data_IF_728934637692
#
_entry.id   IF_728934637692
#
_cell.length_a   1.000
_cell.length_b   1.000
_cell.length_c   1.000
_cell.angle_alpha   90.00
_cell.angle_beta   90.00
_cell.angle_gamma   90.00
#
_symmetry.space_group_name_H-M   'P 1'
#
loop_
_entity.id
_entity.type
_entity.pdbx_description
1 polymer ?
#
# COMPACT_ATOMS: atom_id res chain seq x y z
N UNK A 1 -30.15 -44.70 -28.32
CA UNK A 1 -31.51 -45.65 -27.65
C UNK A 1 -32.54 -44.50 -26.66
N UNK A 2 -33.43 -45.15 -26.46
CA UNK A 2 -34.38 -44.38 -26.03
C UNK A 2 -34.58 -43.78 -24.42
N UNK A 3 -34.95 -42.65 -23.96
CA UNK A 3 -34.91 -41.90 -23.09
C UNK A 3 -36.11 -42.63 -21.85
N UNK A 4 -35.89 -42.67 -20.71
CA UNK A 4 -36.93 -41.18 -20.03
C UNK A 4 -36.18 -40.56 -18.74
N UNK A 5 -36.66 -39.81 -18.44
CA UNK A 5 -36.53 -38.92 -17.05
C UNK A 5 -37.55 -39.57 -15.94
N UNK A 6 -36.87 -39.07 -14.87
CA UNK A 6 -37.70 -38.84 -13.83
C UNK A 6 -37.80 -38.12 -12.81
N UNK A 7 -38.28 -37.40 -12.39
CA UNK A 7 -38.04 -36.12 -11.13
C UNK A 7 -38.63 -36.79 -9.81
N UNK A 8 -38.12 -36.44 -8.91
CA UNK A 8 -38.97 -36.48 -7.32
C UNK A 8 -38.37 -35.58 -6.41
N UNK A 9 -39.27 -34.63 -5.94
CA UNK A 9 -38.86 -33.99 -4.48
C UNK A 9 -38.95 -34.68 -3.35
N UNK A 10 -37.63 -34.72 -2.32
CA UNK A 10 -38.16 -34.72 -1.17
C UNK A 10 -37.17 -34.45 -0.15
N UNK A 11 -36.83 -33.42 0.93
CA UNK A 11 -36.17 -32.73 1.33
C UNK A 11 -35.22 -34.00 2.35
N UNK A 12 -33.50 -33.29 2.84
CA UNK A 12 -33.03 -33.55 3.77
C UNK A 12 -32.08 -34.68 3.13
N UNK A 13 -30.93 -34.51 2.98
CA UNK A 13 -29.59 -35.49 3.30
C UNK A 13 -28.35 -35.32 3.86
N UNK A 14 -28.34 -35.42 5.26
CA UNK A 14 -26.86 -35.53 5.62
C UNK A 14 -25.85 -35.91 5.19
N UNK A 15 -24.61 -35.20 4.60
CA UNK A 15 -23.71 -35.86 4.13
C UNK A 15 -22.64 -36.28 5.14
N UNK A 16 -22.72 -37.54 5.29
CA UNK A 16 -21.37 -38.21 5.93
C UNK A 16 -19.78 -38.90 5.07
N UNK A 17 -18.89 -38.41 5.80
CA UNK A 17 -17.88 -38.45 4.63
C UNK A 17 -17.00 -39.78 4.76
N UNK A 18 -17.22 -40.96 4.18
CA UNK A 18 -16.17 -41.88 4.12
C UNK A 18 -14.96 -41.84 3.84
N UNK A 19 -14.14 -42.02 4.35
CA UNK A 19 -12.41 -42.05 4.39
C UNK A 19 -12.56 -43.50 3.54
N UNK A 20 -11.82 -43.60 2.19
CA UNK A 20 -11.63 -45.06 2.14
C UNK A 20 -10.44 -44.86 1.79
N UNK A 21 -9.20 -45.59 2.94
CA UNK A 21 -8.33 -46.80 2.70
C UNK A 21 -7.69 -47.80 1.90
N UNK A 22 -7.08 -47.21 0.83
CA UNK A 22 -6.94 -48.56 0.30
C UNK A 22 -5.04 -49.22 0.58
N UNK A 23 -5.14 -50.05 1.01
CA UNK A 23 -3.77 -50.55 1.23
C UNK A 23 -3.67 -51.41 -0.26
N UNK A 24 -2.25 -51.60 -0.49
CA UNK A 24 -1.17 -52.64 -1.29
C UNK A 24 -0.10 -53.03 -0.95
N UNK A 25 -0.34 -54.43 -0.87
CA UNK A 25 0.82 -55.21 0.06
C UNK A 25 1.93 -55.74 -1.16
N UNK A 26 3.10 -55.42 -0.25
CA UNK A 26 4.14 -56.17 -0.14
C UNK A 26 5.30 -56.38 -1.93
N UNK A 27 6.57 -56.32 -1.81
CA UNK A 27 7.69 -56.95 -2.17
C UNK A 27 8.92 -57.02 -0.98
N UNK A 28 9.62 -57.78 -0.71
CA UNK A 28 11.02 -58.42 0.15
C UNK A 28 12.11 -57.69 -0.51
N UNK A 29 12.45 -57.37 0.59
CA UNK A 29 14.13 -57.29 0.45
C UNK A 29 15.06 -57.78 1.88
N UNK A 30 15.50 -58.07 2.74
CA UNK A 30 15.96 -58.42 3.67
C UNK A 30 17.80 -57.50 3.68
N UNK A 31 17.49 -56.62 4.96
CA UNK A 31 18.85 -57.14 5.71
C UNK A 31 18.89 -56.33 7.12
N UNK A 32 18.81 -56.81 8.18
CA UNK A 32 19.21 -56.56 9.16
C UNK A 32 19.48 -55.86 10.39
N UNK A 33 19.21 -55.80 11.67
CA UNK A 33 18.95 -54.54 12.53
C UNK A 33 20.47 -53.83 13.61
N UNK A 34 20.03 -52.41 13.81
CA UNK A 34 20.70 -51.98 14.92
C UNK A 34 19.70 -51.62 16.09
N UNK A 35 19.63 -51.76 17.41
CA UNK A 35 19.01 -51.25 18.06
C UNK A 35 19.33 -49.89 18.50
N UNK A 36 18.42 -49.03 19.42
CA UNK A 36 18.60 -48.25 20.24
C UNK A 36 17.29 -48.21 20.97
N UNK A 37 16.71 -48.34 22.02
CA UNK A 37 15.55 -48.01 23.15
C UNK A 37 15.91 -46.36 23.32
N UNK A 38 14.95 -45.68 23.49
CA UNK A 38 14.39 -45.03 24.72
C UNK A 38 12.92 -44.60 24.76
N UNK A 39 12.94 -44.88 25.75
CA UNK A 39 11.70 -44.35 25.96
C UNK A 39 11.37 -42.71 26.44
N UNK A 40 10.40 -42.22 25.85
CA UNK A 40 10.21 -40.81 26.46
C UNK A 40 8.44 -40.85 26.93
N UNK A 41 8.15 -40.75 28.41
CA UNK A 41 6.94 -40.66 28.41
C UNK A 41 6.02 -39.22 28.08
N UNK A 42 5.12 -39.17 27.33
CA UNK A 42 4.29 -38.20 27.52
C UNK A 42 3.32 -37.84 28.17
N UNK A 43 3.78 -37.21 28.98
CA UNK A 43 3.12 -36.01 30.10
C UNK A 43 1.70 -35.69 29.34
N UNK A 44 0.75 -35.40 29.31
CA UNK A 44 -0.85 -34.89 29.31
C UNK A 44 -0.79 -33.65 30.13
N UNK A 45 -0.49 -32.72 29.76
CA UNK A 45 -0.56 -31.29 30.14
C UNK A 45 -1.95 -30.35 29.77
N UNK A 46 -2.69 -30.19 30.30
CA UNK A 46 -3.60 -28.89 30.45
C UNK A 46 -3.41 -28.05 29.12
N UNK A 47 -4.42 -27.88 28.38
CA UNK A 47 -4.55 -26.81 27.49
C UNK A 47 -5.72 -25.53 28.30
N UNK A 48 -4.59 -24.77 28.63
CA UNK A 48 -5.39 -23.50 29.17
C UNK A 48 -5.68 -22.62 28.11
N UNK A 49 -7.15 -22.35 27.64
CA UNK A 49 -8.21 -21.93 26.77
C UNK A 49 -7.51 -20.70 27.08
N UNK A 50 -6.52 -19.84 25.80
CA UNK A 50 -6.28 -17.96 25.75
C UNK A 50 -7.29 -17.97 24.79
N UNK A 51 -8.24 -16.71 25.18
CA UNK A 51 -9.37 -16.30 24.41
C UNK A 51 -8.31 -15.82 22.75
N UNK A 52 -9.26 -16.02 21.79
CA UNK A 52 -8.80 -15.60 20.24
C UNK A 52 -8.87 -13.69 20.56
N UNK A 53 -8.48 -13.37 19.86
CA UNK A 53 -8.50 -11.86 19.89
C UNK A 53 -8.93 -11.82 18.30
N UNK A 54 -10.51 -11.26 18.72
CA UNK A 54 -11.64 -11.03 17.59
C UNK A 54 -11.18 -9.52 16.73
N UNK A 55 -10.60 -9.78 15.87
CA UNK A 55 -10.38 -8.71 15.16
C UNK A 55 -11.53 -7.93 14.80
N UNK A 56 -11.99 -6.70 15.03
CA UNK A 56 -13.01 -5.99 14.15
C UNK A 56 -12.93 -5.56 13.18
N UNK A 57 -13.53 -5.65 12.44
CA UNK A 57 -13.26 -4.85 10.77
C UNK A 57 -13.78 -3.40 11.35
N UNK A 58 -13.08 -2.45 10.66
CA UNK A 58 -13.43 -1.00 10.94
C UNK A 58 -14.85 -0.69 11.04
N UNK A 59 -15.49 -0.18 11.75
CA UNK A 59 -16.86 0.18 11.51
C UNK A 59 -16.65 1.57 12.11
N UNK A 60 -16.62 2.89 10.84
CA UNK A 60 -16.86 3.77 11.40
C UNK A 60 -18.38 4.04 11.32
N UNK A 61 -18.63 4.66 12.87
CA UNK A 61 -20.30 4.94 13.04
C UNK A 61 -20.70 5.95 12.29
N UNK A 62 -21.51 5.10 11.13
CA UNK A 62 -22.67 6.25 10.91
C UNK A 62 -23.72 6.76 11.49
N UNK A 63 -23.80 8.31 11.51
CA UNK A 63 -24.74 8.93 12.27
C UNK A 63 -25.84 9.24 11.43
N UNK A 64 -27.02 8.50 12.00
CA UNK A 64 -28.46 8.81 11.40
C UNK A 64 -28.70 9.90 11.02
N UNK A 65 -29.30 10.98 9.72
CA UNK A 65 -29.87 11.71 10.07
C UNK A 65 -31.35 11.65 10.49
N UNK A 66 -32.29 12.64 11.51
CA UNK A 66 -33.18 12.34 11.66
C UNK A 66 -34.13 13.12 10.40
N UNK A 67 -35.12 12.46 10.01
CA UNK A 67 -35.59 13.33 9.49
C UNK A 67 -37.46 14.12 10.41
N UNK A 68 -37.23 15.11 9.81
CA UNK A 68 -38.25 16.00 10.74
C UNK A 68 -39.71 16.77 9.55
N UNK A 69 -40.92 15.94 9.43
CA UNK A 69 -41.43 16.50 9.11
C UNK A 69 -42.43 18.05 9.60
N UNK A 70 -42.71 19.29 8.42
CA UNK A 70 -44.13 19.56 7.92
C UNK A 70 -44.87 19.79 9.25
N UNK A 71 -45.09 21.72 9.22
CA UNK A 71 -46.03 22.09 9.46
C UNK A 71 -46.13 23.12 9.08
N UNK A 72 -46.83 23.99 8.53
CA UNK A 72 -48.67 24.53 7.86
C UNK A 72 -48.55 25.67 8.73
N UNK A 73 -49.43 26.53 7.80
CA UNK A 73 -49.92 27.77 8.11
C UNK A 73 -48.51 28.98 7.46
N UNK A 74 -49.92 29.72 7.10
CA UNK A 74 -51.11 30.53 5.94
C UNK A 74 -50.83 31.77 6.03
N UNK A 75 -50.91 32.27 4.67
CA UNK A 75 -51.85 33.37 4.25
C UNK A 75 -51.42 34.47 4.54
N UNK A 76 -50.67 35.35 3.41
CA UNK A 76 -52.20 36.04 2.17
C UNK A 76 -51.58 37.19 1.45
N UNK A 77 -51.74 38.05 0.92
CA UNK A 77 -51.75 38.64 0.02
C UNK A 77 -50.77 39.56 -0.55
N UNK A 78 -50.33 40.36 -1.71
CA UNK A 78 -51.16 40.99 -2.69
C UNK A 78 -49.86 42.08 -2.78
N UNK A 79 -50.93 42.61 -4.20
CA UNK A 79 -50.32 43.23 -5.22
C UNK A 79 -49.21 43.99 -6.22
N UNK A 80 -49.62 44.38 -6.91
CA UNK A 80 -48.28 44.67 -8.16
C UNK A 80 -47.85 45.79 -8.00
N UNK A 81 -46.39 46.17 -8.50
CA UNK A 81 -46.55 47.26 -9.57
C UNK A 81 -45.22 47.13 -10.02
N UNK A 82 -45.18 48.34 -11.28
CA UNK A 82 -44.03 47.58 -12.84
C UNK A 82 -43.27 48.87 -12.29
N UNK A 83 -42.18 48.80 -13.35
CA UNK A 83 -40.83 49.74 -13.31
C UNK A 83 -40.01 51.08 -13.27
N UNK A 84 -39.02 51.04 -12.46
CA UNK A 84 -38.19 52.41 -12.92
C UNK A 84 -37.29 52.55 -13.51
N UNK A 85 -36.80 52.81 -14.73
CA UNK A 85 -35.85 53.05 -15.00
C UNK A 85 -35.08 54.29 -15.03
N UNK A 86 -33.80 54.65 -14.64
CA UNK A 86 -32.94 55.94 -15.11
C UNK A 86 -31.89 56.09 -14.73
N UNK A 87 -31.52 55.74 -15.91
CA UNK A 87 -29.61 56.83 -16.55
C UNK A 87 -28.35 56.62 -15.42
N UNK A 88 -27.67 56.01 -16.76
CA UNK A 88 -26.30 56.12 -16.14
C UNK A 88 -24.98 57.96 -16.32
N UNK A 89 -24.58 57.85 -15.73
CA UNK A 89 -23.33 58.84 -15.86
C UNK A 89 -21.72 57.98 -15.67
N UNK A 90 -21.29 58.87 -16.65
CA UNK A 90 -19.73 57.82 -17.15
C UNK A 90 -18.92 58.70 -15.77
N UNK A 91 -17.93 58.24 -15.23
CA UNK A 91 -16.82 58.76 -14.29
C UNK A 91 -15.47 57.97 -14.84
N UNK A 92 -14.50 58.63 -15.23
CA UNK A 92 -13.10 58.55 -15.51
C UNK A 92 -12.67 57.30 -14.61
N UNK A 93 -11.77 56.38 -14.90
CA UNK A 93 -10.75 55.62 -14.71
C UNK A 93 -9.32 55.94 -14.33
N UNK A 94 -9.65 56.34 -12.40
CA UNK A 94 -7.85 56.43 -12.47
C UNK A 94 -7.09 55.22 -12.05
N UNK A 95 -6.61 54.77 -12.73
CA UNK A 95 -5.61 53.84 -12.36
C UNK A 95 -4.59 54.28 -11.27
N UNK A 96 -4.98 53.33 -9.56
CA UNK A 96 -3.95 53.37 -8.82
C UNK A 96 -4.20 51.39 -8.52
N UNK A 97 -2.45 51.12 -8.49
CA UNK A 97 -2.35 49.57 -8.21
C UNK A 97 -2.92 49.19 -6.84
N UNK A 98 -3.69 48.75 -6.60
CA UNK A 98 -3.68 47.69 -5.36
C UNK A 98 -3.48 46.20 -5.07
N UNK A 99 -1.84 46.63 -4.24
CA UNK A 99 -1.30 45.27 -3.51
C UNK A 99 -2.51 44.19 -3.69
N UNK A 100 -2.47 43.12 -4.09
CA UNK A 100 -3.66 41.78 -3.90
C UNK A 100 -3.19 41.51 -2.37
N UNK A 101 -3.96 41.68 -1.48
CA UNK A 101 -3.87 41.11 -0.21
C UNK A 101 -4.50 39.70 -0.44
N UNK A 102 -3.45 38.92 -0.17
CA UNK A 102 -4.16 37.33 0.11
C UNK A 102 -5.12 37.03 1.10
N UNK A 103 -6.40 36.80 0.23
CA UNK A 103 -7.48 36.56 1.55
C UNK A 103 -7.30 35.20 1.29
N UNK A 104 -7.16 34.49 2.19
CA UNK A 104 -7.31 33.12 2.87
C UNK A 104 -8.21 33.05 3.26
N UNK A 105 -9.48 32.04 3.28
CA UNK A 105 -10.84 32.06 3.47
C UNK A 105 -10.79 31.79 5.36
N UNK A 106 -11.85 31.91 6.00
CA UNK A 106 -11.35 31.62 6.92
C UNK A 106 -11.63 30.55 7.27
N UNK A 107 -11.00 29.11 7.85
CA UNK A 107 -10.98 28.34 8.27
C UNK A 107 -11.93 27.60 9.15
N UNK A 108 -12.79 26.80 8.17
CA UNK A 108 -14.69 26.71 8.82
C UNK A 108 -13.94 25.73 10.49
N UNK A 109 -15.17 25.76 11.48
CA UNK A 109 -15.14 25.14 12.47
C UNK A 109 -14.13 23.79 12.39
N UNK A 110 -14.74 22.83 11.97
CA UNK A 110 -14.39 21.86 11.67
C UNK A 110 -12.26 22.20 11.25
N UNK A 111 -12.57 22.91 10.75
CA UNK A 111 -11.03 23.34 10.32
C UNK A 111 -9.87 23.59 11.84
N UNK A 112 -10.38 24.18 12.45
CA UNK A 112 -9.99 24.83 13.86
C UNK A 112 -9.73 24.07 14.54
N UNK A 113 -10.95 22.79 14.60
CA UNK A 113 -10.81 21.48 15.66
C UNK A 113 -9.75 20.81 15.59
N UNK A 114 -9.28 20.59 14.05
CA UNK A 114 -8.45 19.91 13.53
C UNK A 114 -7.07 19.89 13.72
N UNK A 115 -6.59 21.41 13.06
CA UNK A 115 -5.60 22.15 13.99
C UNK A 115 -5.27 22.20 15.04
N UNK A 116 -6.12 22.42 15.98
CA UNK A 116 -5.94 22.08 17.61
C UNK A 116 -5.60 20.76 18.09
N UNK A 117 -5.91 20.10 17.47
CA UNK A 117 -5.64 17.98 17.44
C UNK A 117 -4.21 17.82 17.61
N UNK A 118 -4.09 18.54 16.23
CA UNK A 118 -3.02 18.35 15.79
C UNK A 118 -1.86 19.37 16.44
N UNK A 119 -1.74 20.50 17.05
CA UNK A 119 -1.02 20.86 17.79
C UNK A 119 -0.70 20.03 19.26
N UNK A 120 -2.40 19.83 19.89
CA UNK A 120 -1.90 19.04 21.59
C UNK A 120 -1.60 17.53 21.07
N UNK A 121 -1.19 17.01 19.65
CA UNK A 121 -1.05 15.37 19.73
C UNK A 121 0.50 15.14 20.16
N UNK A 122 0.38 14.36 20.85
CA UNK A 122 2.06 14.04 21.73
C UNK A 122 2.72 13.04 20.94
N UNK A 123 3.50 13.66 19.11
CA UNK A 123 4.55 13.66 18.38
C UNK A 123 5.39 12.80 19.34
N UNK A 124 5.91 11.58 18.98
CA UNK A 124 6.54 10.84 19.43
C UNK A 124 8.09 10.98 19.08
N UNK A 125 8.59 11.56 17.53
CA UNK A 125 9.53 11.82 17.38
C UNK A 125 9.91 13.25 17.07
N UNK A 126 10.84 13.72 16.10
CA UNK A 126 10.97 14.69 15.70
C UNK A 126 10.35 15.54 14.94
N UNK A 127 9.58 14.76 13.71
CA UNK A 127 8.82 14.87 12.85
C UNK A 127 7.50 15.59 13.14
N UNK A 128 7.00 16.52 12.18
CA UNK A 128 5.62 17.33 12.28
C UNK A 128 5.25 17.18 11.14
N UNK A 129 4.00 17.47 10.99
CA UNK A 129 3.26 17.89 10.09
C UNK A 129 3.28 19.03 9.51
N UNK A 130 3.56 19.18 8.02
CA UNK A 130 3.85 20.69 7.34
C UNK A 130 2.30 20.68 6.79
N UNK A 131 2.48 21.84 6.17
CA UNK A 131 1.44 22.24 4.72
C UNK A 131 0.98 21.86 3.53
N UNK A 132 0.25 21.10 3.55
CA UNK A 132 -0.37 20.39 2.25
C UNK A 132 -0.69 21.51 1.10
N UNK A 133 -0.30 21.59 0.29
CA UNK A 133 -0.73 22.04 -1.43
C UNK A 133 -2.16 21.57 -1.32
N UNK A 134 -2.82 22.31 -1.96
CA UNK A 134 -4.21 22.01 -2.73
C UNK A 134 -4.15 20.63 -3.49
N UNK A 135 -5.05 19.48 -3.58
CA UNK A 135 -5.16 18.73 -4.57
C UNK A 135 -4.97 18.31 -5.64
N UNK A 136 -3.99 17.92 -6.17
CA UNK A 136 -3.61 17.89 -7.59
C UNK A 136 -4.99 17.09 -8.47
N UNK A 137 -5.12 17.81 -9.81
CA UNK A 137 -6.23 17.10 -10.73
C UNK A 137 -5.81 16.33 -11.77
N UNK A 138 -5.84 14.86 -11.84
CA UNK A 138 -5.57 14.04 -12.95
C UNK A 138 -6.76 14.81 -14.20
N UNK A 139 -5.82 15.18 -15.26
CA UNK A 139 -6.58 15.41 -16.87
C UNK A 139 -7.67 14.07 -17.45
N UNK A 140 -8.42 13.96 -17.70
CA UNK A 140 -8.74 12.88 -18.83
C UNK A 140 -7.82 12.24 -19.77
N UNK A 141 -7.14 13.24 -20.03
CA UNK A 141 -5.84 12.40 -21.10
C UNK A 141 -4.76 13.10 -21.03
N UNK A 142 -3.85 12.85 -21.28
CA UNK A 142 -1.93 12.98 -21.39
C UNK A 142 -1.94 13.93 -21.89
N UNK A 143 -1.63 14.80 -21.51
CA UNK A 143 -1.60 16.86 -22.01
C UNK A 143 -0.24 16.93 -22.94
N UNK A 144 0.70 16.07 -22.37
CA UNK A 144 2.12 16.36 -23.00
C UNK A 144 2.66 15.28 -23.58
N UNK A 145 3.88 15.17 -24.23
CA UNK A 145 5.25 14.13 -24.66
C UNK A 145 4.86 13.33 -25.73
N UNK A 146 4.80 11.92 -25.89
CA UNK A 146 4.75 10.87 -26.49
C UNK A 146 3.05 9.92 -26.41
N UNK A 147 3.09 10.06 -25.30
CA UNK A 147 1.71 9.81 -25.14
C UNK A 147 0.26 10.74 -25.27
N UNK A 148 0.42 12.21 -25.38
CA UNK A 148 -0.17 13.17 -26.05
C UNK A 148 -1.67 12.56 -26.70
N UNK A 149 -2.45 12.99 -25.76
CA UNK A 149 -4.13 12.79 -26.43
C UNK A 149 -4.57 11.14 -25.76
N UNK A 150 -3.87 10.15 -25.54
CA UNK A 150 -3.72 8.98 -24.45
C UNK A 150 -4.46 9.17 -23.70
N UNK A 151 -6.27 8.46 -23.19
CA UNK A 151 -6.91 8.75 -22.37
C UNK A 151 -6.57 8.26 -21.11
N UNK A 152 -6.64 8.32 -19.82
CA UNK A 152 -6.19 8.36 -18.49
C UNK A 152 -7.32 7.09 -18.17
N UNK A 153 -7.45 6.27 -17.57
CA UNK A 153 -8.45 5.60 -16.98
C UNK A 153 -8.32 5.41 -15.35
N UNK A 154 -9.34 6.06 -14.86
CA UNK A 154 -9.42 6.33 -13.23
C UNK A 154 -9.95 5.22 -13.27
N UNK A 155 -9.50 5.06 -11.81
CA UNK A 155 -9.96 3.77 -10.60
C UNK A 155 -11.75 4.15 -10.78
N UNK A 156 -11.92 2.91 -9.71
CA UNK A 156 -13.56 3.17 -9.26
C UNK A 156 -13.66 4.05 -8.04
N UNK A 157 -12.33 4.63 -7.34
CA UNK A 157 -12.83 5.48 -6.23
C UNK A 157 -12.59 7.05 -6.08
N UNK A 158 -11.78 6.85 -7.94
CA UNK A 158 -11.42 8.09 -8.01
C UNK A 158 -11.74 9.77 -7.66
N UNK A 159 -13.49 9.40 -7.86
CA UNK A 159 -14.14 10.85 -7.66
C UNK A 159 -14.92 10.47 -5.92
N UNK A 160 -15.28 9.71 -5.14
CA UNK A 160 -15.76 9.82 -4.35
C UNK A 160 -14.88 9.05 -3.19
N UNK A 161 -13.62 8.60 -3.35
CA UNK A 161 -12.43 7.98 -2.47
C UNK A 161 -12.99 6.82 -2.03
N UNK A 162 -13.86 5.73 -2.28
CA UNK A 162 -14.73 4.26 -2.21
C UNK A 162 -14.32 3.42 -2.92
N UNK A 163 -13.39 2.68 -2.70
CA UNK A 163 -13.22 1.26 -3.93
C UNK A 163 -14.47 0.52 -3.97
N UNK A 164 -14.86 0.10 -5.27
CA UNK A 164 -15.58 -0.29 -5.30
C UNK A 164 -16.13 -1.84 -6.08
N UNK A 165 -14.68 -2.25 -6.01
CA UNK A 165 -14.49 -3.39 -6.36
C UNK A 165 -15.22 -4.66 -5.00
N UNK A 166 -15.49 -5.62 -4.89
CA UNK A 166 -16.13 -6.60 -4.32
C UNK A 166 -14.85 -7.00 -3.75
N UNK A 167 -15.58 -6.89 -1.79
CA UNK A 167 -14.79 -7.52 -0.98
C UNK A 167 -13.95 -8.78 -1.64
N UNK A 168 -12.99 -8.95 -1.04
CA UNK A 168 -12.10 -10.33 -1.58
C UNK A 168 -13.19 -11.22 -0.89
N UNK A 169 -13.03 -12.28 -1.73
CA UNK A 169 -13.41 -13.98 -0.70
C UNK A 169 -12.54 -14.33 0.59
N UNK A 170 -12.79 -15.64 0.48
CA UNK A 170 -12.28 -16.36 1.55
C UNK A 170 -10.49 -15.54 1.59
N UNK A 171 -9.69 -15.93 2.49
CA UNK A 171 -8.67 -15.26 2.63
C UNK A 171 -7.31 -15.97 1.83
N UNK A 172 -8.11 -17.17 1.36
CA UNK A 172 -7.04 -18.14 0.53
C UNK A 172 -7.49 -17.71 -0.92
N UNK A 173 -8.86 -17.04 -1.10
CA UNK A 173 -9.19 -17.34 -2.38
C UNK A 173 -8.52 -15.86 -3.22
N UNK A 174 -7.34 -16.59 -4.35
CA UNK A 174 -6.45 -15.35 -4.73
C UNK A 174 -6.65 -15.51 -6.09
N UNK A 175 -6.66 -14.12 -6.90
CA UNK A 175 -6.79 -13.96 -8.07
C UNK A 175 -5.78 -14.89 -8.83
N UNK A 176 -5.89 -16.09 -10.23
CA UNK A 176 -5.35 -16.56 -10.90
C UNK A 176 -4.99 -15.67 -12.29
N UNK A 177 -4.18 -14.67 -12.68
CA UNK A 177 -4.21 -13.95 -13.53
C UNK A 177 -4.08 -14.53 -15.05
N UNK A 178 -4.24 -14.24 -16.03
CA UNK A 178 -4.59 -14.61 -17.63
C UNK A 178 -3.37 -14.26 -18.35
N UNK A 179 -2.90 -14.28 -19.28
CA UNK A 179 -1.42 -13.69 -19.93
C UNK A 179 -2.05 -12.33 -20.32
N UNK A 180 -3.06 -11.75 -20.13
CA UNK A 180 -3.38 -10.65 -20.95
C UNK A 180 -3.40 -9.45 -19.40
N UNK A 181 -3.62 -10.11 -18.57
CA UNK A 181 -3.77 -9.55 -17.37
C UNK A 181 -2.12 -9.60 -16.98
N UNK A 182 -0.93 -10.61 -17.30
CA UNK A 182 -0.11 -10.32 -16.31
C UNK A 182 0.78 -8.98 -17.82
N UNK A 183 0.03 -9.03 -18.59
CA UNK A 183 0.87 -8.05 -19.81
C UNK A 183 0.92 -6.71 -19.06
N UNK A 184 -0.37 -6.33 -19.00
CA UNK A 184 -0.84 -5.20 -18.21
C UNK A 184 -0.72 -4.71 -16.54
N UNK A 185 -0.24 -5.60 -16.30
CA UNK A 185 0.76 -5.56 -14.90
C UNK A 185 1.96 -5.67 -14.48
N UNK A 186 3.09 -6.00 -15.78
CA UNK A 186 4.56 -5.88 -16.31
C UNK A 186 4.04 -4.56 -16.99
N UNK A 187 2.86 -3.81 -17.44
CA UNK A 187 3.09 -2.14 -18.12
C UNK A 187 2.62 -1.48 -16.80
N UNK A 188 2.18 -1.43 -15.77
CA UNK A 188 1.86 -0.74 -14.73
C UNK A 188 3.21 -0.81 -13.58
N UNK A 189 3.77 -2.28 -13.55
CA UNK A 189 4.85 -2.68 -12.74
C UNK A 189 5.85 -1.43 -13.03
N UNK A 190 6.27 -1.91 -14.94
CA UNK A 190 7.36 -0.94 -15.30
C UNK A 190 7.09 0.74 -15.12
N UNK A 191 5.63 1.44 -15.10
CA UNK A 191 5.61 2.79 -15.31
C UNK A 191 5.82 3.06 -13.94
N UNK A 192 5.11 2.07 -12.48
CA UNK A 192 5.56 2.51 -11.52
C UNK A 192 6.67 2.77 -10.72
N UNK A 193 7.83 1.41 -11.48
CA UNK A 193 9.36 1.65 -11.36
C UNK A 193 10.19 2.99 -12.09
N UNK A 194 9.64 3.10 -13.27
CA UNK A 194 10.38 4.59 -13.82
C UNK A 194 9.70 5.74 -13.30
N UNK A 195 8.74 5.79 -12.53
CA UNK A 195 8.15 7.38 -11.73
C UNK A 195 9.26 7.17 -10.49
N UNK A 196 9.24 5.89 -9.69
CA UNK A 196 9.88 5.99 -8.81
C UNK A 196 11.36 6.16 -8.54
N UNK A 197 11.91 6.10 -9.65
CA UNK A 197 13.25 6.30 -10.51
C UNK A 197 13.41 7.60 -10.57
N UNK A 198 12.48 8.57 -11.33
CA UNK A 198 12.60 10.35 -11.27
C UNK A 198 12.30 10.74 -9.60
N UNK A 199 11.25 10.09 -9.20
CA UNK A 199 11.33 10.82 -7.63
C UNK A 199 12.53 10.96 -6.93
N UNK A 200 12.90 9.81 -7.17
CA UNK A 200 14.20 9.46 -6.28
C UNK A 200 15.31 10.08 -6.38
N UNK A 201 15.90 10.21 -7.60
CA UNK A 201 16.41 11.32 -8.47
C UNK A 201 16.27 12.82 -8.14
N UNK A 202 15.25 13.10 -7.87
CA UNK A 202 14.50 14.39 -7.26
C UNK A 202 14.95 14.66 -5.82
N UNK A 203 15.53 13.37 -4.79
CA UNK A 203 16.25 13.79 -3.60
C UNK A 203 16.92 14.34 -3.33
N UNK A 204 16.92 15.42 -2.75
CA UNK A 204 18.28 16.19 -2.14
C UNK A 204 17.64 17.24 -1.17
N UNK A 205 18.77 17.67 -0.15
CA UNK A 205 18.48 18.60 0.94
C UNK A 205 17.54 19.77 0.02
N UNK A 206 16.96 19.84 1.03
CA UNK A 206 16.25 21.21 0.76
C UNK A 206 14.40 21.21 -0.39
N UNK A 207 14.91 19.68 -0.96
CA UNK A 207 13.37 19.30 -1.49
C UNK A 207 12.47 19.22 -0.48
N UNK A 208 11.13 19.81 -1.11
CA UNK A 208 9.84 19.19 -0.21
C UNK A 208 8.99 18.36 -0.70
N UNK A 209 8.76 17.54 0.63
CA UNK A 209 7.92 16.27 0.18
C UNK A 209 6.82 16.23 -0.72
N UNK A 210 6.03 17.61 -0.38
CA UNK A 210 5.11 17.99 -1.65
C UNK A 210 5.38 18.25 -3.31
N UNK A 211 7.24 18.52 -2.98
CA UNK A 211 7.35 18.94 -4.34
C UNK A 211 8.03 17.58 -5.06
N UNK A 212 8.13 16.55 -4.54
CA UNK A 212 8.69 15.41 -4.58
C UNK A 212 7.15 14.83 -5.31
N UNK A 213 6.07 14.69 -4.51
CA UNK A 213 4.51 14.63 -5.01
C UNK A 213 3.99 15.36 -6.29
N UNK A 214 4.09 16.29 -6.59
CA UNK A 214 3.94 16.76 -7.80
C UNK A 214 4.84 16.15 -8.78
N UNK A 215 6.19 16.08 -9.01
CA UNK A 215 7.35 15.17 -9.92
C UNK A 215 6.26 13.75 -10.36
N UNK A 216 6.15 12.88 -8.55
CA UNK A 216 5.08 11.79 -8.89
C UNK A 216 3.80 11.77 -9.85
N UNK A 217 3.06 13.06 -9.41
CA UNK A 217 2.05 13.57 -10.30
C UNK A 217 2.02 13.75 -11.69
N UNK A 218 2.96 14.66 -12.00
CA UNK A 218 3.28 14.56 -13.31
C UNK A 218 3.66 13.49 -14.22
N UNK A 219 4.67 13.10 -13.42
CA UNK A 219 5.50 11.42 -14.31
C UNK A 219 4.59 10.01 -14.38
N UNK A 220 3.11 10.24 -13.63
CA UNK A 220 2.23 8.76 -13.97
C UNK A 220 1.16 9.59 -14.68
N UNK A 221 0.85 10.58 -15.08
CA UNK A 221 0.08 11.45 -16.02
C UNK A 221 1.00 11.62 -17.57
N UNK A 222 1.99 11.62 -17.28
CA UNK A 222 2.77 11.31 -18.96
C UNK A 222 2.85 10.14 -18.94
N UNK A 223 2.67 8.68 -18.53
CA UNK A 223 2.73 7.43 -18.93
C UNK A 223 1.37 6.84 -18.82
N UNK A 224 0.29 7.82 -18.67
CA UNK A 224 -0.86 7.53 -18.98
C UNK A 224 -2.07 7.20 -18.10
N UNK A 225 -1.06 7.13 -16.95
CA UNK A 225 -1.27 6.49 -15.13
C UNK A 225 -2.23 7.19 -14.76
N UNK A 226 -2.85 7.03 -13.72
CA UNK A 226 -3.74 7.77 -12.37
C UNK A 226 -3.03 7.32 -11.40
N UNK A 227 -2.58 7.95 -10.20
CA UNK A 227 -1.25 8.10 -9.73
C UNK A 227 -2.54 7.34 -8.39
N UNK A 228 -2.43 6.01 -8.20
CA UNK A 228 -3.58 5.24 -7.47
C UNK A 228 -3.53 5.69 -6.41
N UNK A 229 -2.65 6.35 -4.73
CA UNK A 229 -3.09 6.68 -3.89
C UNK A 229 -4.46 7.92 -3.67
N UNK A 230 -4.20 9.15 -4.87
CA UNK A 230 -5.14 9.96 -5.11
C UNK A 230 -6.22 9.88 -4.53
N UNK A 231 -6.92 10.12 -4.03
CA UNK A 231 -8.02 9.88 -3.51
C UNK A 231 -8.84 8.75 -2.56
N UNK A 232 -7.50 7.78 -2.78
CA UNK A 232 -7.96 6.66 -2.42
C UNK A 232 -8.54 6.56 -0.61
N UNK A 233 -9.64 5.92 -0.37
CA UNK A 233 -10.39 6.26 1.13
C UNK A 233 -9.96 7.64 1.44
N UNK A 234 -9.99 8.49 0.46
CA UNK A 234 -9.53 10.23 1.14
C UNK A 234 -8.54 10.58 1.16
N UNK A 235 -7.01 9.87 0.71
CA UNK A 235 -6.32 10.37 0.51
C UNK A 235 -5.77 11.18 -0.07
N UNK A 236 -5.38 12.36 0.36
CA UNK A 236 -5.05 13.87 -0.51
C UNK A 236 -3.78 14.16 -1.32
N UNK A 237 -3.10 13.14 -1.49
CA UNK A 237 -1.57 13.00 -2.66
C UNK A 237 -1.67 11.81 -3.16
N UNK A 238 -0.85 12.05 -4.28
CA UNK A 238 -0.44 11.16 -5.40
C UNK A 238 0.50 9.99 -4.83
N UNK A 239 1.42 10.32 -4.21
CA UNK A 239 2.21 9.30 -3.27
C UNK A 239 2.50 9.37 -2.01
N UNK A 240 2.90 8.74 -0.98
CA UNK A 240 3.50 8.74 0.34
C UNK A 240 4.85 8.82 0.14
N UNK A 241 5.27 9.76 1.30
CA UNK A 241 6.49 9.79 1.45
C UNK A 241 6.85 9.95 3.35
N UNK A 242 7.48 9.09 3.72
CA UNK A 242 7.67 8.62 4.90
C UNK A 242 9.41 8.65 5.49
N UNK A 243 9.26 9.83 5.59
CA UNK A 243 10.80 10.36 6.61
C UNK A 243 10.93 9.96 8.60
N UNK A 244 12.14 9.44 7.93
CA UNK A 244 12.68 9.11 9.61
C UNK A 244 11.58 8.14 10.63
N UNK A 245 11.06 8.30 11.30
CA UNK A 245 10.05 7.31 12.05
C UNK A 245 8.49 6.99 11.63
N UNK A 246 8.24 7.84 10.71
CA UNK A 246 7.30 7.55 10.07
C UNK A 246 7.56 6.35 8.80
N UNK A 247 6.75 5.33 10.11
CA UNK A 247 6.46 3.66 9.14
C UNK A 247 6.00 4.34 7.84
N UNK A 248 4.79 4.39 7.38
CA UNK A 248 4.28 4.41 6.40
C UNK A 248 2.97 5.46 6.14
N UNK A 249 2.48 5.81 5.01
CA UNK A 249 1.39 6.94 4.46
C UNK A 249 1.76 8.08 5.35
N UNK A 250 2.95 8.57 4.84
CA UNK A 250 3.52 9.89 5.18
C UNK A 250 3.27 10.55 4.50
N UNK A 251 2.11 11.58 4.49
CA UNK A 251 1.44 12.58 3.65
C UNK A 251 2.77 13.94 2.77
N UNK A 252 2.60 14.18 1.78
CA UNK A 252 3.67 14.75 1.39
C UNK A 252 3.24 16.64 1.43
N UNK A 253 3.66 17.16 2.22
CA UNK A 253 3.60 18.68 2.67
C UNK A 253 4.93 19.50 2.27
N UNK A 254 4.84 20.92 2.81
CA UNK A 254 6.16 21.54 2.73
C UNK A 254 7.47 21.95 3.34
N UNK A 255 7.40 20.09 4.40
CA UNK A 255 8.61 20.26 5.28
C UNK A 255 10.25 19.70 4.37
N UNK A 256 10.91 20.61 4.02
CA UNK A 256 12.15 20.54 3.91
C UNK A 256 12.82 19.63 3.89
N UNK A 257 13.65 18.03 3.12
CA UNK A 257 14.37 17.32 3.44
C UNK A 257 15.43 17.67 3.94
N UNK A 258 16.12 17.45 5.09
CA UNK A 258 17.31 17.92 6.04
C UNK A 258 18.40 16.62 5.51
N UNK A 259 19.37 17.49 5.59
CA UNK A 259 20.94 16.10 5.69
C UNK A 259 21.16 15.30 6.52
N UNK A 260 20.89 14.13 6.30
CA UNK A 260 20.71 12.67 7.24
C UNK A 260 19.63 12.06 7.33
N UNK A 261 18.16 13.07 7.01
CA UNK A 261 17.41 12.49 6.59
C UNK A 261 16.81 11.04 6.08
N UNK A 262 16.61 9.88 6.52
CA UNK A 262 16.00 9.02 5.31
C UNK A 262 14.58 9.16 5.42
N UNK A 263 14.29 8.63 3.60
CA UNK A 263 12.58 9.25 3.29
C UNK A 263 12.10 7.35 2.60
N UNK A 264 11.45 7.12 2.50
CA UNK A 264 10.64 6.10 2.11
C UNK A 264 9.73 6.66 0.95
N UNK A 265 9.82 6.57 -0.55
CA UNK A 265 8.77 7.38 -1.46
C UNK A 265 8.16 5.95 -1.61
N UNK A 266 6.47 5.86 -1.79
CA UNK A 266 6.18 4.66 -1.96
C UNK A 266 5.00 5.48 -3.16
N UNK A 267 5.35 4.73 -4.10
CA UNK A 267 4.17 4.46 -5.19
C UNK A 267 3.66 3.64 -5.85
N UNK A 268 2.43 4.23 -6.19
CA UNK A 268 1.35 3.10 -6.86
C UNK A 268 0.97 3.79 -8.27
N UNK A 269 0.98 3.13 -9.46
CA UNK A 269 0.31 3.61 -10.36
C UNK A 269 -1.09 2.82 -11.27
N UNK A 270 -1.70 3.12 -11.56
CA UNK A 270 -3.40 2.72 -12.06
C UNK A 270 -3.23 3.28 -14.05
N UNK A 271 -2.72 2.18 -14.45
CA UNK A 271 -2.74 2.30 -15.77
C UNK A 271 -3.45 1.03 -16.35
N UNK A 272 -3.79 1.20 -17.52
CA UNK A 272 -5.01 0.33 -17.97
C UNK A 272 -5.31 -0.85 -17.61
N UNK A 273 -6.32 -0.20 -16.63
CA UNK A 273 -6.70 -1.15 -15.58
C UNK A 273 -6.48 -1.76 -14.21
N UNK A 274 -5.11 -1.68 -14.11
CA UNK A 274 -3.93 -2.67 -13.57
C UNK A 274 -3.30 -1.43 -12.63
N UNK A 275 -3.28 -1.65 -11.42
CA UNK A 275 -2.32 -1.45 -10.14
C UNK A 275 -1.17 -1.56 -10.41
N UNK A 276 0.43 -0.90 -10.45
CA UNK A 276 1.42 -1.17 -10.26
C UNK A 276 2.02 -0.72 -8.69
N UNK A 277 2.73 -1.28 -7.78
CA UNK A 277 3.06 -0.76 -6.69
C UNK A 277 4.92 -1.28 -6.21
N UNK A 278 5.18 -0.19 -6.02
CA UNK A 278 6.60 -0.48 -5.17
C UNK A 278 6.83 1.27 -3.97
N UNK A 279 7.87 0.77 -3.57
CA UNK A 279 8.36 1.31 -2.32
C UNK A 279 9.94 1.65 -2.40
N UNK A 280 10.97 2.89 -2.31
CA UNK A 280 12.39 2.44 -1.74
C UNK A 280 12.69 3.52 -0.84
N UNK A 281 13.72 3.06 -0.11
CA UNK A 281 14.20 3.88 0.79
C UNK A 281 15.54 4.82 -0.24
N UNK A 282 15.83 6.54 0.27
CA UNK A 282 16.64 7.15 -0.37
C UNK A 282 17.09 7.79 1.12
N UNK A 283 18.45 8.37 1.32
CA UNK A 283 19.14 9.01 1.89
C UNK A 283 19.80 10.52 1.49
N UNK A 284 19.00 11.49 2.13
CA UNK A 284 19.13 12.29 1.98
C UNK A 284 20.32 13.34 2.38
N UNK A 285 20.89 14.00 1.21
CA UNK A 285 22.64 14.25 1.31
C UNK A 285 23.75 13.05 1.53
N UNK A 286 24.37 14.11 2.57
CA UNK A 286 26.17 13.38 1.94
C UNK A 286 26.44 12.65 3.31
N UNK A 287 25.36 12.88 4.24
CA UNK A 287 25.84 12.67 5.75
C UNK A 287 24.59 11.41 5.83
N UNK A 288 25.45 9.69 6.56
CA UNK A 288 24.26 8.99 7.15
C UNK A 288 24.89 8.51 8.20
N UNK A 289 24.10 8.67 9.20
CA UNK A 289 24.71 7.94 10.64
C UNK A 289 24.31 6.42 10.07
N UNK A 290 25.58 5.84 11.30
CA UNK A 290 25.88 4.15 11.08
C UNK A 290 24.66 3.46 11.38
N UNK A 291 23.90 3.78 12.50
CA UNK A 291 22.53 2.84 12.54
C UNK A 291 21.63 3.05 11.69
N UNK A 292 21.60 4.05 10.62
CA UNK A 292 20.85 4.58 9.71
C UNK A 292 20.99 3.33 9.06
N UNK A 293 21.98 3.41 8.26
CA UNK A 293 22.74 2.84 7.30
C UNK A 293 22.64 1.18 7.44
N UNK A 294 22.65 1.13 9.11
CA UNK A 294 22.46 -0.23 9.59
C UNK A 294 21.10 -0.77 8.91
N UNK A 295 20.22 0.06 9.55
CA UNK A 295 18.56 -0.28 9.18
C UNK A 295 18.09 -0.46 8.02
N UNK A 296 18.35 0.48 6.95
CA UNK A 296 18.38 0.59 5.88
C UNK A 296 19.18 -1.12 5.18
N UNK A 297 20.73 -1.48 5.11
CA UNK A 297 21.03 -2.81 4.84
C UNK A 297 20.04 -4.11 5.27
N UNK A 298 19.72 -4.18 6.97
CA UNK A 298 19.23 -4.89 7.25
C UNK A 298 17.98 -5.17 6.51
N UNK A 299 17.23 -4.16 6.14
CA UNK A 299 15.88 -4.09 5.78
C UNK A 299 15.51 -4.43 4.42
N UNK A 300 16.55 -4.47 3.65
CA UNK A 300 16.96 -4.42 2.23
C UNK A 300 17.67 -6.06 2.60
N UNK A 301 18.07 -6.69 3.45
CA UNK A 301 18.56 -7.47 3.05
C UNK A 301 17.31 -9.05 3.33
N UNK A 302 16.60 -8.35 4.27
CA UNK A 302 15.67 -9.47 4.90
C UNK A 302 14.36 -9.45 3.62
N UNK A 303 14.34 -8.63 2.69
CA UNK A 303 13.16 -8.04 2.13
C UNK A 303 13.77 -9.29 1.07
N UNK A 304 15.13 -9.02 0.72
CA UNK A 304 15.24 -9.87 -0.37
C UNK A 304 15.35 -11.28 0.01
N UNK A 305 16.01 -11.54 0.93
CA UNK A 305 15.82 -12.78 1.48
C UNK A 305 14.15 -13.81 1.53
N UNK A 306 13.04 -12.56 1.73
CA UNK A 306 11.82 -13.23 1.78
C UNK A 306 11.36 -13.17 -0.46
N UNK A 307 12.12 -12.30 -0.66
CA UNK A 307 11.40 -12.46 -2.72
C UNK A 307 12.39 -13.74 -2.86
N UNK A 308 13.30 -14.12 -2.68
CA UNK A 308 13.85 -14.95 -2.93
C UNK A 308 13.30 -16.45 -2.48
N UNK A 309 12.28 -16.38 -1.34
CA UNK A 309 11.61 -17.39 -1.09
C UNK A 309 9.88 -17.59 -1.91
N UNK A 310 9.68 -16.79 -2.62
CA UNK A 310 8.66 -16.73 -3.54
C UNK A 310 8.82 -18.29 -4.80
N UNK A 311 8.02 -18.92 -4.81
CA UNK A 311 7.38 -19.75 -5.51
C UNK A 311 6.69 -20.18 -5.43
N UNK A 312 5.90 -21.38 -6.83
CA UNK A 312 4.85 -22.07 -6.19
C UNK A 312 4.88 -23.07 -5.06
N UNK A 313 3.82 -23.14 -4.56
CA UNK A 313 3.56 -24.62 -3.20
C UNK A 313 3.95 -24.07 -2.54
N UNK A 314 4.61 -23.14 -2.08
CA UNK A 314 5.01 -22.63 -0.62
C UNK A 314 3.66 -21.71 -0.26
N UNK A 315 3.64 -21.78 1.62
CA UNK A 315 2.77 -20.72 2.30
C UNK A 315 3.17 -19.14 1.94
N UNK A 316 2.06 -18.58 2.11
CA UNK A 316 2.14 -16.60 1.99
C UNK A 316 2.78 -16.72 3.47
N UNK A 317 2.10 -17.02 4.75
CA UNK A 317 2.90 -16.75 6.16
C UNK A 317 4.04 -16.96 6.39
N UNK A 318 4.52 -17.98 5.89
CA UNK A 318 5.83 -18.22 5.83
C UNK A 318 7.22 -16.71 5.70
N UNK A 319 6.95 -16.03 4.36
CA UNK A 319 7.61 -14.62 4.66
C UNK A 319 7.23 -14.20 5.95
N UNK A 320 6.46 -14.13 6.42
CA UNK A 320 6.74 -12.96 8.23
C UNK A 320 7.49 -13.81 9.18
N UNK A 321 7.83 -14.92 8.84
CA UNK A 321 8.88 -15.90 10.13
C UNK A 321 10.55 -15.38 9.41
N UNK A 322 10.64 -15.64 7.95
CA UNK A 322 11.76 -14.86 7.39
C UNK A 322 12.22 -14.01 7.58
N UNK A 323 11.39 -12.72 7.84
CA UNK A 323 11.59 -11.27 7.85
C UNK A 323 12.03 -11.28 9.10
N UNK A 324 11.28 -11.96 9.83
CA UNK A 324 11.16 -11.45 11.30
C UNK A 324 12.49 -12.05 12.42
N UNK A 325 13.03 -13.68 11.88
CA UNK A 325 13.64 -14.38 12.10
C UNK A 325 15.68 -13.15 11.64
N UNK A 326 15.47 -12.76 10.30
CA UNK A 326 16.77 -12.12 10.12
C UNK A 326 16.59 -10.08 10.90
N UNK A 327 15.35 -9.99 11.16
CA UNK A 327 15.72 -8.55 11.60
C UNK A 327 15.77 -8.41 13.48
N UNK A 328 15.40 -9.82 13.92
CA UNK A 328 15.69 -9.62 15.33
C UNK A 328 17.18 -10.23 15.62
N UNK A 329 18.12 -10.78 14.41
CA UNK A 329 19.19 -11.26 15.29
C UNK A 329 20.06 -10.21 14.93
N UNK A 330 19.44 -8.68 14.18
CA UNK A 330 19.91 -7.40 14.26
C UNK A 330 19.77 -6.90 15.44
N UNK A 331 18.73 -7.21 16.07
CA UNK A 331 17.76 -5.81 16.90
C UNK A 331 17.20 -5.18 16.59
N UNK A 332 16.50 -5.20 15.51
CA UNK A 332 15.28 -4.34 14.79
C UNK A 332 14.53 -5.20 15.00
N UNK A 333 13.36 -4.31 14.74
CA UNK A 333 11.55 -5.32 14.98
C UNK A 333 10.42 -4.51 13.78
N UNK A 334 9.80 -5.81 13.58
CA UNK A 334 8.85 -5.61 12.30
C UNK A 334 7.35 -5.32 12.50
N UNK A 335 6.89 -4.31 12.06
CA UNK A 335 5.52 -4.01 12.02
C UNK A 335 4.75 -4.73 12.00
N UNK A 336 3.78 -5.04 12.87
CA UNK A 336 2.13 -4.92 12.83
C UNK A 336 0.92 -5.29 12.32
N UNK A 337 1.07 -3.93 12.31
CA UNK A 337 -0.30 -2.80 11.86
C UNK A 337 -0.55 -2.85 10.35
N UNK A 338 0.41 -3.55 9.36
CA UNK A 338 0.52 -3.52 7.64
C UNK A 338 1.20 -4.63 7.66
N UNK A 339 0.49 -4.63 6.16
CA UNK A 339 1.32 -5.91 5.85
C UNK A 339 0.75 -5.51 4.14
N UNK A 340 1.96 -6.71 3.47
CA UNK A 340 1.88 -6.84 1.94
C UNK A 340 0.10 -7.42 1.18
N UNK A 341 -0.04 -6.84 0.39
CA UNK A 341 -1.31 -7.38 -0.17
C UNK A 341 -1.15 -7.85 -1.92
N UNK A 342 -2.16 -8.73 -1.96
CA UNK A 342 -2.89 -9.01 -3.94
C UNK A 342 -2.74 -7.97 -4.13
N UNK A 343 -2.57 -8.00 -5.13
CA UNK A 343 -2.75 -5.91 -6.50
C UNK A 343 -2.87 -7.31 -7.98
N UNK A 344 -3.51 -5.85 -8.46
CA UNK A 344 -4.08 -6.52 -9.76
C UNK A 344 -5.13 -5.26 -10.42
N UNK A 345 -6.28 -5.15 -10.71
CA UNK A 345 -7.55 -4.50 -10.95
C UNK A 345 -8.17 -4.04 -9.90
N UNK A 346 -7.58 -4.43 -8.70
CA UNK A 346 -8.27 -3.81 -7.50
C UNK A 346 -6.69 -3.88 -6.37
N UNK A 347 -6.30 -2.57 -6.22
CA UNK A 347 -5.75 -1.89 -5.07
C UNK A 347 -4.75 -2.81 -4.29
N UNK A 348 -5.80 -2.92 -3.32
CA UNK A 348 -5.12 -4.30 -1.96
C UNK A 348 -6.69 -5.35 -1.87
N UNK A 349 -6.11 -6.26 -2.16
CA UNK A 349 -6.94 -7.75 -2.44
C UNK A 349 -6.19 -8.64 -1.67
N UNK A 350 -6.97 -10.15 -1.79
CA UNK A 350 -6.15 -11.20 -0.80
C UNK A 350 -4.68 -11.51 -2.11
N UNK A 351 -3.94 -11.97 -1.40
CA UNK A 351 -3.92 -12.45 0.04
C UNK A 351 -2.97 -11.03 0.52
N UNK A 352 -3.58 -11.28 2.25
CA UNK A 352 -2.60 -10.63 3.20
C UNK A 352 -1.51 -11.41 3.31
N UNK A 353 -0.10 -10.30 3.30
CA UNK A 353 1.37 -10.91 3.25
C UNK A 353 1.97 -10.11 4.76
N UNK A 354 1.74 -10.80 5.88
CA UNK A 354 2.31 -10.44 7.51
C UNK A 354 3.70 -10.43 7.41
N UNK A 355 4.37 -9.84 7.93
CA UNK A 355 5.84 -9.38 7.78
C UNK A 355 6.10 -9.66 9.14
N UNK A 356 5.72 -10.87 10.03
CA UNK A 356 6.17 -11.00 10.98
C UNK A 356 5.55 -12.66 11.07
N UNK A 357 5.98 -13.50 11.71
CA UNK A 357 5.74 -14.60 12.29
C UNK A 357 4.38 -14.96 12.45
N UNK A 358 3.24 -15.88 11.97
CA UNK A 358 1.98 -15.57 11.98
C UNK A 358 1.30 -17.18 11.51
N UNK A 359 -0.17 -17.47 11.96
CA UNK A 359 -0.30 -18.54 11.44
C UNK A 359 -1.76 -18.09 10.59
N UNK A 360 -1.51 -17.28 9.62
CA UNK A 360 -2.92 -16.82 8.55
C UNK A 360 -3.01 -18.06 7.52
N UNK A 361 -4.58 -18.24 7.45
CA UNK A 361 -5.09 -19.30 6.31
C UNK A 361 -4.69 -18.29 5.33
N UNK A 362 -3.92 -17.53 4.52
CA UNK A 362 -3.91 -17.20 3.46
C UNK A 362 -2.87 -17.88 2.22
N UNK A 363 -3.29 -18.96 2.60
CA UNK A 363 -3.10 -20.37 1.09
C UNK A 363 -2.22 -20.41 0.60
N UNK A 364 -1.67 -20.60 -0.18
CA UNK A 364 -0.08 -21.30 -0.83
C UNK A 364 -0.23 -20.66 -2.26
N UNK A 365 1.18 -20.28 -2.96
CA UNK A 365 1.74 -19.34 -3.97
C UNK A 365 1.21 -20.52 -5.27
N UNK A 366 0.73 -19.63 -6.43
CA UNK A 366 0.55 -20.34 -7.59
C UNK A 366 0.90 -19.41 -8.67
N UNK A 367 1.52 -19.80 -9.75
CA UNK A 367 1.36 -19.58 -10.67
C UNK A 367 0.52 -18.54 -10.88
N UNK A 368 0.74 -17.22 -11.84
CA UNK A 368 -0.53 -15.84 -11.93
C UNK A 368 -0.49 -15.24 -10.68
N UNK A 369 -0.36 -15.83 -9.81
CA UNK A 369 -0.82 -14.92 -8.59
C UNK A 369 0.57 -13.68 -8.40
N UNK A 370 -0.15 -12.65 -8.15
CA UNK A 370 0.35 -11.25 -8.01
C UNK A 370 0.19 -10.37 -6.90
N UNK A 371 0.81 -9.99 -5.88
CA UNK A 371 1.07 -9.48 -4.37
C UNK A 371 2.37 -8.32 -4.19
N UNK A 372 2.21 -7.93 -3.47
CA UNK A 372 3.75 -6.93 -2.45
C UNK A 372 4.26 -7.72 -1.16
N UNK A 373 5.64 -7.17 -1.15
CA UNK A 373 6.52 -7.83 0.14
C UNK A 373 6.71 -6.52 0.22
N UNK A 374 6.46 -5.91 1.81
CA UNK A 374 6.53 -4.49 2.01
C UNK A 374 7.05 -4.14 3.31
N UNK A 375 8.02 -5.24 3.51
CA UNK A 375 8.27 -5.33 5.39
C UNK A 375 8.79 -4.02 5.69
N UNK A 376 7.96 -3.38 6.94
CA UNK A 376 8.38 -1.72 7.84
C UNK A 376 9.36 -2.10 8.83
N UNK A 377 10.64 -2.07 8.79
CA UNK A 377 11.47 -2.38 9.85
C UNK A 377 11.95 -1.27 10.52
N UNK A 378 11.61 -1.25 11.96
CA UNK A 378 11.94 -0.42 12.98
C UNK A 378 13.46 -0.38 13.57
N UNK A 379 13.78 0.66 13.74
CA UNK A 379 15.67 0.82 14.61
C UNK A 379 15.03 0.22 16.18
N UNK A 380 14.29 0.40 16.89
CA UNK A 380 13.69 -0.22 18.23
C UNK A 380 12.35 -0.53 17.79
N UNK A 381 10.90 0.11 18.92
CA UNK A 381 9.47 -0.43 18.79
C UNK A 381 9.16 -0.76 17.11
N UNK A 382 8.58 -2.08 17.71
CA UNK A 382 7.04 -2.05 15.80
C UNK A 382 5.47 -1.87 16.37
N UNK A 383 5.55 -1.07 17.26
CA UNK A 383 4.47 -0.37 17.45
C UNK A 383 4.00 0.71 17.25
N UNK A 384 3.17 1.24 16.27
CA UNK A 384 2.84 2.39 15.62
C UNK A 384 1.68 3.26 16.59
N UNK A 385 1.62 4.72 16.21
CA UNK A 385 0.78 5.23 16.64
C UNK A 385 0.27 6.35 15.15
N UNK A 386 -1.09 6.45 14.93
CA UNK A 386 -1.51 7.27 13.66
C UNK A 386 -1.78 8.74 14.14
N UNK A 387 -1.02 9.26 13.18
CA UNK A 387 -0.98 11.20 13.58
C UNK A 387 -2.96 11.52 13.15
N UNK A 388 -3.36 12.49 13.98
CA UNK A 388 -4.98 13.22 13.70
C UNK A 388 -5.05 13.81 12.31
N UNK A 389 -3.93 13.32 10.99
CA UNK A 389 -4.45 13.60 9.82
C UNK A 389 -5.61 11.75 9.03
N UNK A 390 -4.95 10.88 9.64
CA UNK A 390 -5.68 9.51 9.45
C UNK A 390 -5.12 8.92 8.52
N UNK A 391 -3.83 9.19 8.32
CA UNK A 391 -3.02 8.94 7.31
C UNK A 391 -1.69 7.76 8.12
N UNK A 392 -1.16 9.20 8.49
CA UNK A 392 0.70 9.20 8.96
C UNK A 392 0.54 8.22 9.99
N UNK A 393 1.24 7.03 9.78
CA UNK A 393 1.44 6.51 10.87
C UNK A 393 3.30 6.44 11.29
N UNK A 394 3.15 6.55 12.81
CA UNK A 394 4.91 6.81 13.45
C UNK A 394 5.17 5.28 14.40
N UNK A 395 6.41 5.36 14.24
CA UNK A 395 7.02 4.28 15.34
C UNK A 395 6.65 5.74 16.78
N UNK A 396 5.98 4.36 18.26
CA UNK A 396 5.77 4.66 19.28
C UNK A 396 6.68 5.46 20.06
N UNK A 397 7.96 5.06 19.66
CA UNK A 397 8.73 6.17 20.62
C UNK A 397 10.02 6.80 19.57
N UNK A 398 9.43 6.90 18.69
CA UNK A 398 10.09 8.02 17.89
C UNK A 398 11.98 7.08 17.21
N UNK A 399 11.89 6.01 17.29
CA UNK A 399 13.00 5.35 16.66
C UNK A 399 12.46 5.47 15.33
N UNK A 400 13.82 5.15 14.29
CA UNK A 400 13.50 5.71 13.15
C UNK A 400 13.09 3.98 11.83
N UNK A 401 12.45 4.17 10.76
CA UNK A 401 11.77 2.75 10.13
C UNK A 401 12.46 2.98 8.73
N UNK A 402 12.20 1.55 7.93
CA UNK A 402 12.83 1.81 6.80
C UNK A 402 11.60 0.26 6.13
N UNK A 403 11.53 0.78 4.90
CA UNK A 403 10.62 0.18 3.77
C UNK A 403 10.57 0.12 2.62
N UNK A 404 11.46 -1.39 2.12
CA UNK A 404 11.20 -1.42 0.66
C UNK A 404 10.48 -2.55 0.42
N UNK A 405 9.64 -2.19 -1.71
CA UNK A 405 8.79 -2.80 -1.73
C UNK A 405 9.03 -3.13 -3.40
N UNK A 406 8.12 -4.57 -3.72
CA UNK A 406 7.98 -4.84 -5.04
C UNK A 406 6.63 -5.64 -5.25
N UNK A 407 5.83 -5.28 -6.35
CA UNK A 407 4.80 -6.16 -6.80
C UNK A 407 5.29 -7.32 -7.34
N UNK A 408 5.31 -8.67 -6.96
CA UNK A 408 5.93 -9.84 -7.46
C UNK A 408 4.67 -10.34 -8.50
N UNK A 409 5.08 -11.09 -9.66
CA UNK A 409 4.18 -12.15 -10.14
C UNK A 409 4.82 -13.58 -9.74
N UNK A 410 3.85 -14.43 -9.50
CA UNK A 410 4.52 -16.02 -9.28
C UNK A 410 4.66 -16.78 -10.90
N UNK A 411 5.80 -17.42 -11.29
CA UNK A 411 5.91 -17.83 -12.14
C UNK A 411 6.06 -19.57 -11.98
N UNK A 412 5.68 -20.24 -13.18
CA UNK A 412 5.60 -21.81 -13.14
C UNK A 412 6.89 -22.28 -12.18
N UNK A 413 8.05 -21.75 -11.88
CA UNK A 413 9.66 -22.08 -11.57
C UNK A 413 10.04 -21.13 -10.49
N UNK A 414 8.91 -20.22 -9.98
CA UNK A 414 9.68 -18.50 -9.60
C UNK A 414 9.00 -17.49 -9.18
N UNK A 415 9.72 -16.65 -9.71
CA UNK A 415 9.18 -14.84 -9.15
C UNK A 415 9.80 -14.03 -10.14
N UNK A 416 8.90 -13.06 -10.90
CA UNK A 416 9.41 -12.14 -11.34
C UNK A 416 8.97 -10.11 -10.32
N UNK A 417 9.83 -9.54 -9.93
CA UNK A 417 9.04 -8.53 -9.28
C UNK A 417 8.97 -7.48 -10.73
N UNK A 418 7.94 -7.71 -10.66
CA UNK A 418 7.27 -6.83 -11.48
C UNK A 418 7.37 -4.74 -11.15
N UNK A 419 7.86 -4.55 -10.54
CA UNK A 419 8.21 -3.43 -9.97
C UNK A 419 9.97 -3.20 -9.93
N UNK A 420 10.57 -4.53 -10.44
CA UNK A 420 12.13 -4.49 -10.47
C UNK A 420 13.08 -3.29 -10.68
N UNK A 421 14.19 -3.02 -10.37
CA UNK A 421 15.13 -2.31 -10.98
C UNK A 421 14.89 -1.86 -12.54
N UNK A 422 15.26 -0.95 -13.31
CA UNK A 422 15.69 -0.99 -15.01
C UNK A 422 17.18 -0.97 -14.84
N UNK A 423 18.22 -0.89 -16.10
CA UNK A 423 19.41 -0.86 -16.13
C UNK A 423 20.12 0.42 -15.59
N UNK A 424 19.40 1.91 -15.90
CA UNK A 424 19.10 2.89 -15.63
C UNK A 424 18.62 3.58 -13.82
N UNK A 425 18.14 1.97 -13.32
CA UNK A 425 17.96 2.82 -11.75
C UNK A 425 18.92 3.33 -11.06
N UNK A 426 18.52 4.04 -10.38
CA UNK A 426 20.06 4.69 -9.46
C UNK A 426 20.47 3.28 -8.55
N UNK A 427 21.52 2.78 -8.43
CA UNK A 427 22.18 1.67 -7.61
C UNK A 427 22.31 2.44 -6.43
N UNK A 428 21.92 1.88 -5.26
CA UNK A 428 22.16 2.40 -3.77
C UNK A 428 23.30 1.56 -2.97
N UNK A 429 23.94 1.81 -2.09
CA UNK A 429 25.04 1.08 -0.93
C UNK A 429 24.27 -0.21 -0.84
N UNK A 430 23.18 -0.43 -0.15
CA UNK A 430 22.74 -1.58 -0.06
C UNK A 430 22.59 -3.18 -1.14
N UNK A 431 22.08 -2.61 -2.11
CA UNK A 431 22.72 -3.13 -3.33
C UNK A 431 23.63 -3.72 -3.45
N UNK A 432 25.03 -2.96 -3.65
CA UNK A 432 26.31 -3.10 -3.50
C UNK A 432 27.18 -3.79 -2.24
N UNK A 433 26.65 -3.71 -1.78
CA UNK A 433 27.08 -4.62 -0.03
C UNK A 433 26.33 -5.89 0.50
N UNK A 434 24.86 -6.27 0.02
CA UNK A 434 24.19 -7.20 0.56
C UNK A 434 24.82 -8.49 0.18
N UNK A 435 24.98 -8.86 1.14
CA UNK A 435 25.40 -10.54 1.58
C UNK A 435 24.24 -11.10 1.25
N UNK A 436 23.65 -10.92 0.62
CA UNK A 436 22.19 -12.27 0.73
C UNK A 436 22.34 -11.85 -1.29
N UNK A 437 22.05 -11.02 -1.80
CA UNK A 437 22.47 -10.61 -3.39
C UNK A 437 23.09 -10.12 -3.51
N UNK A 438 23.63 -10.47 -4.64
CA UNK A 438 24.99 -9.08 -5.19
C UNK A 438 23.60 -8.73 -6.77
N UNK A 439 23.89 -7.44 -6.99
CA UNK A 439 23.79 -6.40 -8.12
C UNK A 439 21.95 -6.10 -8.09
N UNK A 440 21.34 -5.97 -8.81
CA UNK A 440 19.88 -5.23 -8.86
C UNK A 440 19.14 -6.18 -9.09
N UNK A 441 17.94 -6.45 -8.47
CA UNK A 441 16.57 -7.44 -9.25
C UNK A 441 16.26 -6.74 -10.26
N UNK A 442 16.18 -6.78 -10.97
CA UNK A 442 15.56 -6.41 -12.58
C UNK A 442 14.44 -6.61 -13.10
N UNK A 443 13.64 -6.03 -13.29
CA UNK A 443 11.86 -6.31 -13.62
C UNK A 443 11.65 -7.40 -14.33
N UNK A 444 12.38 -7.67 -15.80
CA UNK A 444 12.70 -8.69 -16.72
C UNK A 444 13.26 -10.42 -16.19
N UNK A 445 13.23 -10.47 -14.43
CA UNK A 445 12.99 -11.91 -14.41
C UNK A 445 14.67 -12.70 -14.54
N UNK A 446 15.41 -11.79 -15.46
CA UNK A 446 16.99 -12.21 -15.15
C UNK A 446 17.74 -11.29 -13.97
N UNK A 447 17.84 -12.29 -13.03
CA UNK A 447 18.43 -11.00 -11.98
C UNK A 447 20.17 -11.32 -12.69
N UNK A 448 20.77 -9.98 -11.99
CA UNK A 448 22.59 -9.98 -12.35
C UNK A 448 22.58 -8.45 -13.75
N UNK A 449 22.80 -7.50 -13.21
CA UNK A 449 24.22 -7.13 -13.71
C UNK A 449 25.30 -6.99 -12.77
N UNK A 450 26.30 -7.84 -13.30
CA UNK A 450 27.52 -8.04 -12.33
C UNK A 450 28.20 -6.76 -11.91
#
# INVERSE_FOLDING_TARGET
MILPFLHNDTGTAVALFLLLVTTVSHSTLAFRPLSHSSSLHVRLGRFLSVPSAQFHPFVLHEKKAGDGKIGSGGTGFGASSAPRVKKGTTKKSTVTTKKARDRSKPKGLAGLFREAQMNAFPYTGTMRPGKQSPTRVVPHSVTEGDLKGKEIIFPSYAKDGKPKNPAPGLPWVIEVKSNEEIEKMKAAGRAAREVLDIAGRAVKVGITTDGIDRIVHEESIKRGAYPSPLNYHGFPKSCCTSVNEIICHGIPDDRPLANGDIVNIDITVFLDGYHGDCSEMFVVGDIIDPNHRRLLQVTYDCWVESLNFVRPGRAYKDIGGIIEDHVVKHGFSTVRNFCGHGIGSVFHTNPNILHYKNSEPNGVMAPGHTFTIEPMICERSARSVNWPDDWTAATSDGGRTAQFEHTLLVTEDGVIPLTGKLPTSPVQFWEEESTVQKGIWLGTGSSVVS
#
